data_IF_557003068660
#
_entry.id   IF_557003068660
#
_cell.length_a   1.000
_cell.length_b   1.000
_cell.length_c   1.000
_cell.angle_alpha   90.00
_cell.angle_beta   90.00
_cell.angle_gamma   90.00
#
_symmetry.space_group_name_H-M   'P 1'
#
loop_
_entity.id
_entity.type
_entity.pdbx_description
1 polymer ?
#
# COMPACT_ATOMS: atom_id res chain seq x y z
N UNK A 1 10.26 -12.94 -19.12
CA UNK A 1 11.07 -13.71 -18.09
C UNK A 1 11.44 -13.42 -16.90
N UNK A 2 10.45 -13.08 -16.30
CA UNK A 2 10.32 -12.12 -15.12
C UNK A 2 11.49 -13.10 -13.59
N UNK A 3 12.87 -12.26 -14.29
CA UNK A 3 14.18 -12.87 -13.09
C UNK A 3 13.28 -12.92 -11.49
N UNK A 4 13.44 -14.58 -11.16
CA UNK A 4 13.35 -14.44 -9.90
C UNK A 4 14.57 -14.17 -9.36
N UNK A 5 14.87 -12.74 -8.53
CA UNK A 5 15.58 -12.32 -7.70
C UNK A 5 15.28 -12.56 -6.77
N UNK A 6 16.04 -13.54 -6.13
CA UNK A 6 16.11 -14.04 -4.62
C UNK A 6 16.73 -13.20 -4.20
N UNK A 7 15.46 -12.19 -3.06
CA UNK A 7 16.05 -11.63 -2.46
C UNK A 7 16.62 -11.96 -0.91
N UNK A 8 17.62 -11.57 -0.46
CA UNK A 8 18.40 -12.44 0.56
C UNK A 8 17.58 -11.29 1.64
N UNK A 9 17.26 -12.33 2.67
CA UNK A 9 16.76 -12.39 3.91
C UNK A 9 17.19 -11.04 4.57
N UNK A 10 18.77 -11.15 4.49
CA UNK A 10 19.71 -9.93 5.27
C UNK A 10 19.93 -8.36 4.52
N UNK A 11 19.28 -8.43 3.60
CA UNK A 11 19.29 -7.46 2.84
C UNK A 11 17.74 -6.50 3.50
N UNK A 12 16.47 -7.17 2.74
CA UNK A 12 15.25 -6.74 3.83
C UNK A 12 15.30 -6.61 5.21
N UNK A 13 16.05 -7.22 6.10
CA UNK A 13 16.02 -6.87 7.20
C UNK A 13 17.04 -5.70 7.28
N UNK A 14 18.04 -5.47 6.66
CA UNK A 14 19.16 -4.24 6.66
C UNK A 14 18.32 -3.29 6.37
N UNK A 15 17.57 -2.89 5.26
CA UNK A 15 16.48 -1.64 4.63
C UNK A 15 15.39 -1.54 5.71
N UNK A 16 14.90 -2.62 6.25
CA UNK A 16 13.90 -2.34 7.28
C UNK A 16 14.21 -1.95 8.61
N UNK A 17 15.44 -2.12 9.12
CA UNK A 17 16.25 -1.61 9.99
C UNK A 17 16.52 -0.03 10.14
N UNK A 18 17.25 0.11 8.54
CA UNK A 18 17.48 1.64 7.98
C UNK A 18 16.03 2.46 8.59
N UNK A 19 14.86 2.03 8.42
CA UNK A 19 13.58 2.81 8.80
C UNK A 19 13.39 2.80 10.21
N UNK A 20 13.34 2.02 10.90
CA UNK A 20 12.81 1.65 11.77
C UNK A 20 13.70 2.76 12.85
N UNK A 21 14.79 2.54 13.25
CA UNK A 21 15.82 3.05 14.52
C UNK A 21 17.35 2.20 14.17
N UNK A 22 18.04 2.86 14.81
CA UNK A 22 19.35 1.92 15.00
C UNK A 22 18.91 0.58 16.06
N UNK A 23 19.18 -0.81 15.18
CA UNK A 23 18.58 -1.84 16.01
C UNK A 23 19.99 -1.93 16.51
N UNK A 24 20.19 -2.67 17.13
CA UNK A 24 21.05 -3.45 17.37
C UNK A 24 21.52 -4.93 16.85
N UNK A 25 22.57 -5.60 16.49
CA UNK A 25 22.79 -6.85 16.09
C UNK A 25 22.30 -8.13 16.43
N UNK A 26 21.66 -7.84 17.97
CA UNK A 26 20.42 -8.86 18.33
C UNK A 26 18.99 -8.84 18.06
N UNK A 27 18.42 -7.57 18.07
CA UNK A 27 17.43 -7.06 17.25
C UNK A 27 17.38 -7.97 15.39
N UNK A 28 17.99 -7.12 15.16
CA UNK A 28 18.55 -7.97 13.87
C UNK A 28 18.58 -9.24 13.69
N UNK A 29 19.06 -10.27 14.47
CA UNK A 29 19.12 -11.65 14.52
C UNK A 29 17.78 -11.86 14.68
N UNK A 30 17.24 -11.48 15.73
CA UNK A 30 15.82 -11.32 15.36
C UNK A 30 14.59 -11.48 14.35
N UNK A 31 14.88 -10.39 13.87
CA UNK A 31 14.25 -10.58 12.31
C UNK A 31 14.78 -11.31 11.31
N UNK A 32 16.50 -11.30 11.12
CA UNK A 32 16.15 -12.69 10.24
C UNK A 32 15.57 -13.78 10.16
N UNK A 33 15.52 -14.59 11.94
CA UNK A 33 15.12 -15.95 12.02
C UNK A 33 13.66 -16.01 11.87
N UNK A 34 12.94 -14.56 12.25
CA UNK A 34 11.30 -14.51 11.97
C UNK A 34 11.24 -14.40 10.47
N UNK A 35 11.51 -13.69 9.55
CA UNK A 35 11.26 -13.38 8.27
C UNK A 35 10.97 -14.43 7.39
N UNK A 36 9.90 -13.91 6.61
CA UNK A 36 9.39 -15.02 5.76
C UNK A 36 9.67 -14.18 4.17
N UNK A 37 9.53 -14.36 3.58
CA UNK A 37 9.35 -13.62 1.82
C UNK A 37 8.70 -14.43 0.66
N UNK A 38 7.81 -14.07 0.56
CA UNK A 38 6.59 -14.88 -0.71
C UNK A 38 6.78 -13.99 -1.94
N UNK A 39 6.91 -14.71 -2.73
CA UNK A 39 5.84 -14.37 -4.52
C UNK A 39 4.53 -14.05 -4.71
N UNK A 40 4.06 -13.25 -5.07
CA UNK A 40 2.66 -13.30 -5.55
C UNK A 40 2.53 -12.76 -6.83
N UNK A 41 1.58 -13.83 -7.90
CA UNK A 41 1.29 -13.01 -9.01
C UNK A 41 0.25 -11.89 -8.60
N UNK A 42 0.24 -11.15 -10.11
CA UNK A 42 -0.81 -9.87 -10.28
C UNK A 42 -2.09 -11.24 -10.09
N UNK A 43 -3.24 -9.91 -9.13
CA UNK A 43 -4.58 -10.55 -8.91
C UNK A 43 -4.55 -11.48 -8.06
N UNK A 44 -3.06 -12.17 -7.49
CA UNK A 44 -3.43 -12.52 -5.61
C UNK A 44 -4.14 -12.29 -4.99
N UNK A 45 -4.57 -13.00 -3.56
CA UNK A 45 -4.27 -11.74 -2.09
C UNK A 45 -3.67 -12.00 -1.77
N UNK A 46 -2.92 -11.23 -0.67
CA UNK A 46 -1.70 -11.22 0.13
C UNK A 46 -2.46 -11.84 1.74
N UNK A 47 -3.98 -10.95 1.77
CA UNK A 47 -4.53 -11.44 3.14
C UNK A 47 -6.02 -11.00 2.40
N UNK A 48 -7.04 -11.59 3.28
CA UNK A 48 -8.76 -11.56 3.22
C UNK A 48 -9.26 -10.67 3.64
N UNK A 49 -10.34 -10.14 4.46
CA UNK A 49 -11.10 -9.61 5.03
C UNK A 49 -12.15 -11.14 5.98
N UNK A 50 -11.77 -10.66 7.24
CA UNK A 50 -12.23 -11.71 8.08
C UNK A 50 -10.62 -12.36 8.50
N UNK A 51 -9.77 -12.40 7.94
CA UNK A 51 -8.37 -13.70 8.17
C UNK A 51 -8.18 -12.71 9.69
N UNK A 52 -7.32 -13.39 9.96
CA UNK A 52 -6.67 -13.15 11.80
C UNK A 52 -4.52 -12.53 11.10
N UNK A 53 -5.15 -10.99 11.78
CA UNK A 53 -4.10 -10.72 11.81
C UNK A 53 -2.55 -11.03 12.56
N UNK A 54 -1.88 -12.16 12.23
CA UNK A 54 -0.80 -12.67 12.76
C UNK A 54 0.12 -12.09 12.39
N UNK A 55 0.43 -11.48 11.16
CA UNK A 55 1.76 -10.65 10.60
C UNK A 55 1.79 -9.32 10.31
N UNK A 56 2.79 -8.72 10.27
CA UNK A 56 3.27 -7.46 9.84
C UNK A 56 4.10 -8.04 8.36
N UNK A 57 3.37 -6.51 7.76
CA UNK A 57 3.98 -7.11 5.95
C UNK A 57 4.54 -5.91 5.18
N UNK A 58 6.09 -6.16 4.50
CA UNK A 58 6.35 -5.25 4.37
C UNK A 58 6.86 -5.33 2.42
N UNK A 59 6.09 -4.82 1.82
CA UNK A 59 6.58 -4.63 0.25
C UNK A 59 7.94 -4.29 -0.13
N UNK A 60 8.33 -5.30 -0.79
CA UNK A 60 9.65 -5.56 -1.38
C UNK A 60 9.77 -5.15 -2.79
N UNK A 61 8.77 -5.69 -3.90
CA UNK A 61 8.62 -5.12 -5.13
C UNK A 61 7.66 -5.67 -5.45
N UNK A 62 6.97 -4.71 -6.39
CA UNK A 62 5.70 -4.66 -7.53
C UNK A 62 4.73 -3.56 -6.44
N UNK A 63 3.33 -3.75 -6.72
CA UNK A 63 2.16 -2.62 -6.38
C UNK A 63 1.17 -3.25 -5.95
N UNK A 64 0.55 -3.13 -4.38
CA UNK A 64 -0.65 -3.89 -3.93
C UNK A 64 -1.55 -2.76 -3.91
N UNK A 65 -2.56 -3.27 -3.86
CA UNK A 65 -3.67 -2.42 -3.66
C UNK A 65 -4.33 -2.86 -2.53
N UNK A 66 -4.79 -2.02 -1.17
CA UNK A 66 -5.84 -2.30 -0.23
C UNK A 66 -7.18 -1.75 -0.37
N UNK A 67 -8.09 -2.44 -0.12
CA UNK A 67 -9.51 -2.33 -0.85
C UNK A 67 -10.48 -2.72 0.61
N UNK A 68 -11.70 -2.06 0.31
CA UNK A 68 -13.15 -2.93 0.73
C UNK A 68 -14.18 -2.73 0.37
N UNK A 69 -15.09 -3.63 0.24
CA UNK A 69 -16.44 -3.79 0.07
C UNK A 69 -17.08 -2.92 0.59
N UNK A 70 -17.95 -2.09 -0.22
CA UNK A 70 -19.18 -1.54 0.66
C UNK A 70 -20.64 -2.50 0.59
N UNK A 71 -21.56 -1.96 0.98
CA UNK A 71 -22.69 -2.44 1.63
C UNK A 71 -23.36 -2.78 -0.40
N UNK A 72 -23.09 -2.23 -1.45
CA UNK A 72 -23.44 -2.17 -2.59
C UNK A 72 -22.81 -3.06 -3.45
N UNK A 73 -21.89 -3.29 -2.95
CA UNK A 73 -21.16 -4.49 -4.17
C UNK A 73 -19.93 -4.17 -4.75
N UNK A 74 -19.71 -2.56 -4.19
CA UNK A 74 -18.73 -1.79 -4.92
C UNK A 74 -17.31 -1.94 -4.03
N UNK A 75 -15.99 -2.04 -4.52
CA UNK A 75 -15.27 -1.98 -3.82
C UNK A 75 -14.59 -0.48 -3.59
N UNK A 76 -13.57 0.05 -2.98
CA UNK A 76 -13.06 1.52 -2.44
C UNK A 76 -11.86 0.89 -2.26
N UNK A 77 -10.85 1.50 -2.79
CA UNK A 77 -9.47 1.32 -2.73
C UNK A 77 -8.86 2.06 -1.58
N UNK A 78 -8.48 1.83 -0.92
CA UNK A 78 -8.03 2.60 0.17
C UNK A 78 -7.04 3.22 0.17
N UNK A 79 -5.77 2.26 0.29
CA UNK A 79 -4.55 2.17 -0.26
C UNK A 79 -4.11 1.40 -1.41
N UNK A 80 -2.77 2.28 -2.12
CA UNK A 80 -1.86 1.60 -2.84
C UNK A 80 -0.57 1.83 -2.00
N UNK A 81 -0.04 0.38 -1.87
CA UNK A 81 1.42 0.18 -1.43
C UNK A 81 2.75 -0.16 -2.65
N UNK A 82 3.28 0.64 -2.10
CA UNK A 82 4.19 1.11 -3.01
C UNK A 82 5.98 -0.12 -2.46
N UNK A 83 6.69 -0.26 -2.97
CA UNK A 83 8.29 -0.65 -2.51
C UNK A 83 8.41 0.03 -0.99
N UNK A 84 8.79 -0.77 0.29
CA UNK A 84 9.14 -0.70 1.17
C UNK A 84 7.81 0.18 2.23
N UNK A 85 6.71 0.35 2.15
CA UNK A 85 5.97 0.47 2.76
C UNK A 85 5.46 -0.95 3.68
N UNK A 86 5.07 -0.37 5.00
CA UNK A 86 4.44 -1.76 5.72
C UNK A 86 3.09 -1.75 5.86
N UNK A 87 2.04 -2.79 5.95
CA UNK A 87 0.76 -2.59 6.00
C UNK A 87 0.17 -4.03 6.62
N UNK A 88 -0.98 -4.52 7.25
CA UNK A 88 -1.33 -5.31 7.65
C UNK A 88 -1.30 -5.65 8.92
N UNK A 89 -0.52 -4.84 9.57
CA UNK A 89 -0.69 -4.29 11.65
C UNK A 89 -1.61 -3.83 12.15
N UNK A 90 -2.93 -2.70 11.25
CA UNK A 90 -3.52 -2.40 11.88
C UNK A 90 -4.61 -2.73 12.32
N UNK A 91 -5.04 -3.93 11.98
CA UNK A 91 -6.30 -4.85 12.58
C UNK A 91 -5.65 -5.33 13.59
N UNK A 92 -3.88 -5.83 13.66
CA UNK A 92 -3.68 -6.45 14.88
C UNK A 92 -3.45 -5.67 16.38
N UNK A 93 -3.23 -4.40 16.01
CA UNK A 93 -3.03 -3.02 16.80
C UNK A 93 -4.56 -2.65 17.34
N UNK A 94 -5.22 -2.65 16.72
CA UNK A 94 -6.88 -2.27 16.46
C UNK A 94 -7.62 -3.98 17.50
N UNK A 95 -6.85 -4.91 17.41
CA UNK A 95 -7.61 -6.07 18.33
C UNK A 95 -8.58 -7.04 17.35
N UNK A 96 -9.06 -6.41 16.02
CA UNK A 96 -9.83 -6.85 15.06
C UNK A 96 -9.56 -7.65 14.20
N UNK A 97 -10.69 -8.63 13.87
CA UNK A 97 -10.23 -9.10 11.90
C UNK A 97 -9.58 -8.36 11.01
N UNK A 98 -9.06 -8.49 9.96
CA UNK A 98 -9.07 -7.81 8.54
C UNK A 98 -10.68 -7.24 8.19
N UNK A 99 -10.60 -5.64 8.36
CA UNK A 99 -12.00 -5.38 7.82
C UNK A 99 -11.36 -5.11 6.22
N UNK A 100 -10.48 -5.19 5.30
CA UNK A 100 -10.27 -4.87 4.19
C UNK A 100 -9.13 -6.32 3.38
N UNK A 101 -9.09 -6.22 2.30
CA UNK A 101 -8.41 -7.27 1.14
C UNK A 101 -7.12 -6.25 0.85
N UNK A 102 -5.90 -7.25 0.77
CA UNK A 102 -4.83 -6.98 -0.09
C UNK A 102 -4.37 -7.86 -1.35
N UNK A 103 -4.36 -6.67 -2.27
CA UNK A 103 -4.37 -7.58 -3.61
C UNK A 103 -3.01 -7.33 -4.23
N UNK A 104 -2.15 -8.02 -4.75
CA UNK A 104 -1.37 -7.28 -6.02
C UNK A 104 -1.98 -7.36 -7.87
N UNK A 105 -1.55 -5.72 -7.59
CA UNK A 105 -1.61 -4.94 -8.66
C UNK A 105 -1.13 -5.74 -9.78
N UNK A 106 1.11 -6.04 -9.50
CA UNK A 106 1.28 -6.91 -11.09
C UNK A 106 2.04 -7.77 -9.85
N UNK A 107 3.27 -8.44 -10.50
CA UNK A 107 3.93 -9.38 -9.33
C UNK A 107 4.78 -9.03 -8.41
N UNK A 108 4.71 -9.08 -7.15
CA UNK A 108 5.06 -8.76 -6.11
C UNK A 108 5.48 -9.28 -5.43
N UNK A 109 6.36 -9.07 -4.47
CA UNK A 109 7.33 -9.91 -3.39
C UNK A 109 7.18 -8.66 -1.91
N UNK A 110 6.99 -9.71 -1.19
CA UNK A 110 6.33 -9.52 0.18
C UNK A 110 7.28 -10.31 1.13
N UNK A 111 7.69 -9.68 2.25
CA UNK A 111 8.53 -10.15 3.82
C UNK A 111 7.00 -9.84 4.80
N UNK A 112 7.07 -11.01 5.33
CA UNK A 112 6.59 -11.28 6.28
C UNK A 112 6.82 -11.28 7.70
N UNK A 113 6.55 -10.51 9.05
CA UNK A 113 7.08 -10.82 10.08
C UNK A 113 6.08 -11.17 11.10
N UNK A 114 6.10 -11.93 11.82
CA UNK A 114 5.21 -12.26 13.02
C UNK A 114 5.33 -11.30 13.89
N UNK A 115 3.73 -10.61 14.14
CA UNK A 115 3.21 -8.94 15.00
C UNK A 115 3.71 -9.51 16.32
N UNK A 116 3.80 -10.77 17.10
CA UNK A 116 4.11 -10.84 18.10
C UNK A 116 5.62 -10.50 18.48
N UNK A 117 6.59 -10.83 17.47
CA UNK A 117 7.97 -10.73 17.47
C UNK A 117 8.17 -9.49 17.56
N UNK A 118 7.38 -8.56 16.13
CA UNK A 118 7.37 -7.06 16.41
C UNK A 118 6.94 -6.50 17.64
N UNK A 119 5.72 -6.94 18.50
CA UNK A 119 5.64 -6.64 19.45
C UNK A 119 6.75 -6.38 21.13
N UNK A 120 7.21 -7.80 20.94
CA UNK A 120 8.26 -8.39 21.62
C UNK A 120 9.57 -6.73 21.33
N UNK A 121 9.56 -6.95 20.15
CA UNK A 121 10.97 -5.50 19.78
C UNK A 121 10.74 -4.49 20.23
N UNK A 122 9.20 -4.12 20.41
CA UNK A 122 8.97 -2.82 20.51
C UNK A 122 8.67 -2.38 22.17
N UNK A 123 8.52 -4.01 22.89
CA UNK A 123 8.58 -3.18 24.30
C UNK A 123 10.00 -3.34 24.61
N UNK A 124 10.99 -3.42 24.04
CA UNK A 124 12.51 -3.59 24.02
C UNK A 124 13.21 -2.60 23.70
N UNK A 125 12.50 -1.73 22.54
CA UNK A 125 13.12 -0.71 21.64
C UNK A 125 11.86 0.21 21.71
N UNK A 126 11.72 1.35 21.85
CA UNK A 126 10.80 2.58 22.10
C UNK A 126 11.07 2.81 20.48
N UNK A 127 12.25 2.97 20.03
CA UNK A 127 12.32 3.60 18.89
C UNK A 127 11.43 3.18 17.72
N UNK A 128 11.43 1.90 17.93
CA UNK A 128 10.60 1.07 17.09
C UNK A 128 8.59 1.09 17.28
N UNK A 129 8.41 1.13 18.47
CA UNK A 129 6.89 2.02 18.95
C UNK A 129 6.96 3.18 18.45
N UNK A 130 7.64 4.09 18.49
CA UNK A 130 7.46 5.77 18.01
C UNK A 130 7.87 5.46 16.59
N UNK A 131 8.20 4.76 16.06
CA UNK A 131 8.29 4.68 14.26
C UNK A 131 6.78 4.33 13.72
N UNK A 132 6.06 2.98 14.59
CA UNK A 132 4.70 3.10 14.37
C UNK A 132 3.66 4.03 14.78
N UNK A 133 4.09 4.53 15.73
CA UNK A 133 3.25 5.41 16.09
C UNK A 133 3.21 6.88 15.37
N UNK A 134 4.56 6.99 14.55
CA UNK A 134 4.70 8.43 13.86
C UNK A 134 4.13 8.23 12.44
N UNK A 135 4.12 6.66 11.73
CA UNK A 135 3.31 5.81 11.06
C UNK A 135 2.19 6.18 10.83
N UNK A 136 1.26 5.18 12.02
CA UNK A 136 -0.26 5.61 11.77
C UNK A 136 -0.69 7.07 11.66
N UNK A 137 -0.09 7.90 12.90
CA UNK A 137 -0.50 9.21 12.87
C UNK A 137 -0.21 10.13 11.48
N UNK A 138 0.45 9.63 10.23
CA UNK A 138 0.61 10.26 9.11
C UNK A 138 -0.20 9.43 8.20
N UNK A 139 -0.81 8.33 8.67
CA UNK A 139 -2.09 7.19 7.55
C UNK A 139 -3.19 7.82 8.08
N UNK A 140 -3.25 8.26 9.45
CA UNK A 140 -4.65 9.24 9.83
C UNK A 140 -4.99 10.38 8.92
N UNK A 141 -4.09 11.59 9.20
CA UNK A 141 -3.75 12.62 8.48
C UNK A 141 -4.01 12.50 7.07
N UNK A 142 -3.50 11.45 6.46
CA UNK A 142 -3.75 11.25 4.69
C UNK A 142 -5.51 10.69 4.66
N UNK A 143 -5.56 9.50 5.44
CA UNK A 143 -7.27 9.10 5.38
C UNK A 143 -8.33 10.55 5.73
N UNK A 144 -7.88 11.36 6.62
CA UNK A 144 -8.85 12.84 6.77
C UNK A 144 -8.90 13.80 5.77
N UNK A 145 -7.32 13.59 5.22
CA UNK A 145 -7.47 14.65 3.80
C UNK A 145 -8.61 14.10 2.50
N UNK A 146 -8.39 12.48 2.19
CA UNK A 146 -9.05 11.48 1.75
C UNK A 146 -10.44 11.53 1.77
N UNK A 147 -10.90 11.97 3.12
CA UNK A 147 -12.59 11.66 3.42
C UNK A 147 -12.98 13.09 3.10
N UNK A 148 -12.54 14.30 2.86
CA UNK A 148 -12.83 15.68 2.91
C UNK A 148 -12.93 15.37 1.48
N UNK A 149 -11.80 15.10 0.38
CA UNK A 149 -11.49 14.79 -1.00
C UNK A 149 -12.98 14.04 -1.57
N UNK A 150 -12.98 12.69 -0.71
CA UNK A 150 -14.12 12.08 -2.01
C UNK A 150 -15.48 12.64 -0.94
N UNK A 151 -15.66 13.42 -0.56
CA UNK A 151 -17.22 13.91 0.12
C UNK A 151 -17.24 15.49 -0.18
N UNK A 152 -16.11 15.76 -0.35
CA UNK A 152 -16.56 17.51 -1.02
C UNK A 152 -15.88 17.42 -2.66
N UNK A 153 -15.82 16.84 -3.05
CA UNK A 153 -14.85 17.59 -4.69
C UNK A 153 -15.98 16.63 -5.47
N UNK A 154 -16.89 17.29 -7.04
CA UNK A 154 -17.33 16.80 -7.57
C UNK A 154 -16.37 15.46 -8.67
N UNK A 155 -16.68 14.89 -9.01
CA UNK A 155 -16.32 13.53 -9.95
C UNK A 155 -15.46 13.83 -10.56
N UNK A 156 -15.11 14.55 -11.43
CA UNK A 156 -13.97 14.89 -12.11
C UNK A 156 -12.73 15.69 -11.14
N UNK A 157 -13.03 16.64 -9.71
CA UNK A 157 -12.02 16.59 -8.79
C UNK A 157 -11.30 15.41 -8.31
N UNK A 158 -12.47 14.12 -7.89
CA UNK A 158 -11.77 13.29 -7.71
C UNK A 158 -10.78 12.26 -7.80
N UNK A 159 -10.93 12.16 -9.63
CA UNK A 159 -10.40 12.17 -10.59
C UNK A 159 -9.28 12.19 -10.38
N UNK A 160 -8.88 13.67 -10.95
CA UNK A 160 -7.74 14.36 -10.86
C UNK A 160 -7.18 14.11 -9.41
N UNK A 161 -7.64 14.00 -8.31
CA UNK A 161 -6.94 13.78 -7.09
C UNK A 161 -6.13 12.52 -6.88
N UNK A 162 -7.16 11.56 -6.96
CA UNK A 162 -6.73 10.08 -7.80
C UNK A 162 -5.25 9.86 -8.59
N UNK A 163 -5.62 10.46 -9.76
CA UNK A 163 -4.24 10.97 -10.24
C UNK A 163 -2.74 11.34 -9.75
N UNK A 164 -3.02 12.86 -9.50
CA UNK A 164 -2.30 13.06 -8.30
C UNK A 164 -1.70 12.52 -7.49
N UNK A 165 -2.68 11.95 -6.67
CA UNK A 165 -2.17 10.42 -5.93
C UNK A 165 -0.96 9.80 -5.95
N UNK A 166 -1.57 9.01 -7.44
CA UNK A 166 -0.80 7.89 -7.89
C UNK A 166 0.07 8.73 -8.70
N UNK A 167 0.39 9.98 -8.96
CA UNK A 167 2.39 10.39 -9.71
C UNK A 167 2.38 10.61 -8.52
N UNK A 168 2.52 11.08 -7.48
CA UNK A 168 2.79 11.55 -5.77
C UNK A 168 3.80 10.33 -5.64
N UNK A 169 2.79 9.06 -5.56
CA UNK A 169 3.48 7.67 -5.15
C UNK A 169 4.07 6.95 -5.76
N UNK A 170 4.09 6.65 -7.02
CA UNK A 170 4.69 6.37 -7.70
C UNK A 170 5.45 6.71 -9.00
N UNK A 171 5.27 7.85 -9.05
CA UNK A 171 6.22 8.78 -9.96
C UNK A 171 5.19 8.39 -11.56
N UNK A 172 6.39 9.02 -12.67
CA UNK A 172 5.91 8.54 -14.25
C UNK A 172 7.56 8.26 -14.86
N UNK A 173 6.99 7.81 -15.67
CA UNK A 173 8.22 6.73 -16.72
C UNK A 173 9.08 8.09 -17.45
N UNK A 174 10.28 7.89 -17.61
CA UNK A 174 10.62 9.32 -17.74
C UNK A 174 10.74 9.71 -19.45
N UNK A 175 10.47 8.80 -20.44
CA UNK A 175 10.08 8.76 -21.83
C UNK A 175 8.77 9.73 -22.02
N UNK A 176 7.71 9.06 -21.39
CA UNK A 176 6.30 9.52 -22.02
C UNK A 176 5.57 10.36 -21.16
N UNK A 177 6.23 10.14 -19.68
CA UNK A 177 5.38 10.97 -18.27
C UNK A 177 3.96 10.49 -18.27
N UNK A 178 3.99 8.99 -18.94
CA UNK A 178 2.74 7.37 -18.31
C UNK A 178 2.85 7.56 -16.81
N UNK A 179 2.43 7.38 -15.70
CA UNK A 179 2.01 6.83 -14.24
C UNK A 179 2.97 5.81 -14.88
N UNK A 180 3.55 5.43 -13.44
CA UNK A 180 4.52 4.44 -13.31
C UNK A 180 3.85 2.90 -12.46
N UNK A 181 2.40 3.19 -12.82
CA UNK A 181 1.63 2.63 -11.99
C UNK A 181 0.32 2.04 -13.00
N UNK A 182 0.26 0.83 -13.45
CA UNK A 182 -1.28 0.10 -14.19
C UNK A 182 -2.46 -0.12 -13.07
N UNK A 183 -2.91 0.57 -13.19
CA UNK A 183 -4.45 0.68 -12.97
C UNK A 183 -5.68 0.23 -14.04
N UNK A 184 -6.70 -0.84 -13.82
CA UNK A 184 -7.55 -1.13 -14.33
C UNK A 184 -8.76 0.19 -14.21
N UNK A 185 -9.73 0.59 -15.26
CA UNK A 185 -10.58 1.58 -15.31
C UNK A 185 -11.34 1.22 -13.73
N UNK A 186 -11.84 -0.42 -13.59
CA UNK A 186 -12.59 -0.22 -12.04
C UNK A 186 -11.50 0.02 -11.12
N UNK A 187 -10.27 -0.20 -11.44
CA UNK A 187 -9.22 0.39 -10.28
C UNK A 187 -9.35 1.68 -9.84
N UNK A 188 -8.97 2.38 -11.04
CA UNK A 188 -9.20 3.86 -11.16
C UNK A 188 -10.90 4.39 -10.33
N UNK A 189 -11.57 4.18 -11.07
CA UNK A 189 -13.15 4.23 -10.51
C UNK A 189 -13.22 3.75 -8.78
N UNK A 190 -12.41 2.64 -8.74
CA UNK A 190 -12.75 2.04 -7.02
C UNK A 190 -11.70 3.77 -6.56
N UNK A 191 -10.95 3.64 -6.67
CA UNK A 191 -10.04 4.71 -5.89
C UNK A 191 -10.52 6.15 -5.88
N UNK A 192 -11.28 6.43 -6.95
CA UNK A 192 -12.01 7.94 -7.08
C UNK A 192 -13.28 8.03 -6.34
N UNK A 193 -13.79 6.78 -6.09
CA UNK A 193 -15.32 6.60 -5.64
C UNK A 193 -16.14 7.00 -5.97
N UNK A 194 -16.45 6.79 -7.91
CA UNK A 194 -17.04 6.59 -8.70
C UNK A 194 -17.60 5.30 -9.62
N UNK A 195 -18.26 5.26 -10.31
CA UNK A 195 -18.65 4.25 -11.36
C UNK A 195 -17.38 4.41 -12.45
N UNK A 196 -17.97 3.16 -12.96
CA UNK A 196 -16.55 2.75 -14.36
C UNK A 196 -17.10 3.61 -15.32
N UNK A 197 -18.01 3.97 -15.48
CA UNK A 197 -18.51 4.52 -16.61
C UNK A 197 -18.21 5.89 -16.32
N UNK A 198 -18.49 6.78 -15.52
CA UNK A 198 -18.27 7.71 -15.09
C UNK A 198 -15.89 7.98 -15.27
N UNK A 199 -15.74 6.91 -14.15
CA UNK A 199 -14.08 7.10 -14.52
C UNK A 199 -13.92 7.43 -15.93
N UNK A 200 -14.26 6.27 -16.68
CA UNK A 200 -14.09 6.64 -18.32
C UNK A 200 -14.49 7.46 -19.05
N UNK A 201 -15.50 8.37 -18.62
CA UNK A 201 -16.39 9.33 -19.74
C UNK A 201 -15.33 10.73 -18.94
N UNK A 202 -14.80 10.63 -17.71
CA UNK A 202 -14.15 11.64 -17.07
C UNK A 202 -12.97 11.77 -17.80
N UNK A 203 -12.42 10.48 -17.62
CA UNK A 203 -10.46 10.77 -18.24
C UNK A 203 -11.05 10.88 -19.98
N UNK A 204 -11.89 10.69 -20.88
CA UNK A 204 -11.96 10.86 -22.08
C UNK A 204 -11.75 12.42 -22.40
N UNK A 205 -12.49 13.13 -21.14
CA UNK A 205 -12.94 14.55 -21.55
C UNK A 205 -11.24 15.31 -21.12
N UNK A 206 -10.63 14.90 -19.57
CA UNK A 206 -8.99 15.26 -19.49
C UNK A 206 -8.45 15.27 -21.08
N UNK A 207 -8.74 13.96 -21.69
CA UNK A 207 -7.62 13.75 -23.08
C UNK A 207 -8.12 15.00 -24.13
N UNK A 208 -9.55 14.90 -24.02
CA UNK A 208 -9.76 15.66 -24.86
C UNK A 208 -9.99 17.47 -24.76
N UNK A 209 -9.29 17.83 -23.80
CA UNK A 209 -9.06 18.95 -23.17
C UNK A 209 -7.17 19.10 -23.27
N UNK A 210 -6.73 18.14 -23.70
CA UNK A 210 -4.90 18.38 -23.75
C UNK A 210 -4.78 18.10 -21.98
N UNK A 211 -5.55 18.14 -20.97
CA UNK A 211 -4.77 18.26 -19.64
C UNK A 211 -4.16 17.26 -19.66
N UNK A 212 -3.04 16.97 -19.99
CA UNK A 212 -1.59 16.78 -19.38
C UNK A 212 -1.05 17.12 -18.19
N UNK A 213 -1.05 15.88 -16.99
CA UNK A 213 0.10 16.51 -16.19
C UNK A 213 1.34 17.05 -16.43
N UNK A 214 1.06 18.04 -16.44
CA UNK A 214 2.45 18.79 -16.92
C UNK A 214 2.93 18.90 -15.20
N UNK A 215 4.21 18.67 -14.88
CA UNK A 215 4.92 18.71 -13.96
C UNK A 215 4.72 19.59 -12.78
#
# INVERSE_FOLDING_TARGET
MVLKRDYEKKEVVKAVAEMWAPLTQAEKRVLLQDIHIKSFKKNHFIYKSSDLPTRMMVLIQGKIKIYKWGRNGRSQIIRAIKPMEFFGFRAYFANELYKTEAMALENAVVAFFNTDTIVKLMKENFHISLFFLRYLSKELGQSDDRTVNLTQKHIRGRLAEALLLLKNNFGSEEEDDTLSIHLSREDLASLSNMTTSNAIRTLSNFANENLRCSS
#
